data_IF_512602895901
#
_entry.id   IF_512602895901
#
_cell.length_a   1.000
_cell.length_b   1.000
_cell.length_c   1.000
_cell.angle_alpha   90.00
_cell.angle_beta   90.00
_cell.angle_gamma   90.00
#
_symmetry.space_group_name_H-M   'P 1'
#
loop_
_entity.id
_entity.type
_entity.pdbx_description
1 polymer ?
#
# COMPACT_ATOMS: atom_id res chain seq x y z
N UNK A 1 -5.85 10.99 11.30
CA UNK A 1 -5.78 9.72 12.30
C UNK A 1 -4.43 10.24 12.91
N UNK A 2 -4.27 9.37 14.15
CA UNK A 2 -3.31 9.35 14.91
C UNK A 2 -2.35 8.16 14.24
N UNK A 3 -1.34 7.59 14.41
CA UNK A 3 -1.19 6.33 14.68
C UNK A 3 -1.67 5.39 15.20
N UNK A 4 -1.65 6.05 16.79
CA UNK A 4 -2.04 4.94 17.92
C UNK A 4 -3.73 4.71 18.05
N UNK A 5 -4.08 5.27 17.22
CA UNK A 5 -5.38 4.84 16.82
C UNK A 5 -5.55 3.65 15.28
N UNK A 6 -4.52 3.14 15.22
CA UNK A 6 -4.93 1.83 14.33
C UNK A 6 -5.01 0.62 15.37
N UNK A 7 -5.77 0.20 14.98
CA UNK A 7 -6.10 -1.69 15.49
C UNK A 7 -5.21 -2.37 14.93
N UNK A 8 -4.56 -3.42 16.25
CA UNK A 8 -3.56 -4.19 15.89
C UNK A 8 -3.91 -4.88 14.43
N UNK A 9 -4.70 -4.93 14.51
CA UNK A 9 -5.41 -6.26 12.70
C UNK A 9 -5.18 -5.49 11.39
N UNK A 10 -5.06 -3.70 11.37
CA UNK A 10 -5.12 -2.63 10.52
C UNK A 10 -3.62 -3.02 10.22
N UNK A 11 -2.82 -2.68 11.23
CA UNK A 11 -1.62 -2.85 11.27
C UNK A 11 -0.84 -3.81 10.84
N UNK A 12 -1.22 -4.75 10.91
CA UNK A 12 -0.54 -6.10 10.73
C UNK A 12 -1.12 -6.16 9.15
N UNK A 13 -2.25 -5.80 9.21
CA UNK A 13 -2.26 -6.05 7.37
C UNK A 13 -1.73 -5.35 6.26
N UNK A 14 -1.40 -3.90 7.04
CA UNK A 14 -0.59 -2.56 6.40
C UNK A 14 0.79 -3.19 5.96
N UNK A 15 0.93 -4.06 7.27
CA UNK A 15 2.86 -4.66 7.45
C UNK A 15 2.88 -5.70 6.55
N UNK A 16 2.11 -6.35 6.24
CA UNK A 16 2.11 -7.65 5.28
C UNK A 16 2.18 -7.46 3.87
N UNK A 17 1.12 -6.33 3.43
CA UNK A 17 0.88 -5.94 2.16
C UNK A 17 2.52 -5.14 2.06
N UNK A 18 2.84 -3.81 3.06
CA UNK A 18 4.11 -3.50 2.38
C UNK A 18 5.02 -4.50 2.36
N UNK A 19 5.33 -5.49 2.95
CA UNK A 19 6.25 -6.80 2.86
C UNK A 19 6.33 -7.54 1.79
N UNK A 20 5.07 -7.39 1.19
CA UNK A 20 4.96 -8.44 -0.10
C UNK A 20 5.46 -7.84 -1.12
N UNK A 21 4.97 -6.28 -0.85
CA UNK A 21 5.42 -5.25 -2.02
C UNK A 21 6.56 -5.16 -2.42
N UNK A 22 7.73 -5.53 -1.59
CA UNK A 22 9.19 -5.70 -1.87
C UNK A 22 9.68 -6.90 -1.93
N UNK A 23 8.97 -8.06 -2.88
CA UNK A 23 9.01 -9.05 -3.85
C UNK A 23 8.78 -8.25 -4.94
N UNK A 24 9.47 -9.44 -5.76
CA UNK A 24 9.05 -9.09 -7.27
C UNK A 24 8.63 -10.00 -8.34
N UNK A 25 6.96 -10.38 -7.30
CA UNK A 25 6.12 -11.28 -8.27
C UNK A 25 5.70 -10.36 -8.64
N UNK A 26 4.29 -10.99 -9.43
CA UNK A 26 3.44 -10.58 -10.53
C UNK A 26 2.59 -10.21 -8.87
N UNK A 27 1.95 -10.92 -7.84
CA UNK A 27 1.18 -10.18 -7.08
C UNK A 27 1.87 -9.50 -6.15
N UNK A 28 3.11 -8.98 -5.95
CA UNK A 28 4.16 -7.70 -5.35
C UNK A 28 3.37 -6.92 -6.47
N UNK A 29 3.46 -7.05 -7.84
CA UNK A 29 3.56 -5.42 -8.46
C UNK A 29 1.85 -5.22 -8.02
N UNK A 30 0.59 -6.08 -7.99
CA UNK A 30 -0.23 -5.59 -7.90
C UNK A 30 -0.74 -5.10 -5.94
N UNK A 31 -0.21 -5.61 -5.50
CA UNK A 31 -0.06 -5.29 -4.17
C UNK A 31 0.80 -3.80 -4.10
N UNK A 32 1.22 -3.57 -4.85
CA UNK A 32 2.17 -2.21 -4.81
C UNK A 32 1.33 -1.50 -5.54
N UNK A 33 0.67 -1.66 -6.55
CA UNK A 33 -0.54 -0.72 -7.44
C UNK A 33 -1.61 -0.46 -6.33
N UNK A 34 -2.31 -1.02 -5.40
CA UNK A 34 -2.99 -0.75 -4.51
C UNK A 34 -2.32 0.15 -3.55
N UNK A 35 -1.04 -0.18 -2.83
CA UNK A 35 -0.61 0.97 -2.11
C UNK A 35 -0.28 2.29 -2.43
N UNK A 36 0.32 2.49 -3.24
CA UNK A 36 0.76 3.12 -3.71
C UNK A 36 -0.96 4.29 -4.76
N UNK A 37 -1.52 3.65 -4.88
CA UNK A 37 -2.89 4.32 -5.37
C UNK A 37 -3.26 5.24 -3.83
N UNK A 38 -2.93 4.71 -3.25
CA UNK A 38 -3.69 5.52 -1.52
C UNK A 38 -2.59 6.90 -1.29
N UNK A 39 -0.73 6.71 -1.57
CA UNK A 39 -0.09 7.07 -1.46
C UNK A 39 0.18 8.08 -1.77
N UNK A 40 0.15 8.05 -2.98
CA UNK A 40 0.07 9.21 -4.50
C UNK A 40 -0.72 8.66 -5.76
N UNK A 41 -1.72 8.98 -5.93
CA UNK A 41 -2.86 8.48 -7.23
C UNK A 41 -2.28 9.27 -8.56
N UNK A 42 -1.84 10.35 -8.03
CA UNK A 42 -1.71 11.08 -9.03
C UNK A 42 -0.57 11.06 -9.99
N UNK A 43 0.61 10.36 -9.24
CA UNK A 43 2.02 10.28 -9.70
C UNK A 43 2.34 8.82 -9.93
N UNK A 44 1.74 8.19 -8.94
CA UNK A 44 1.99 6.52 -9.16
C UNK A 44 1.14 5.76 -9.84
N UNK A 45 -0.44 6.37 -10.18
CA UNK A 45 -1.78 5.53 -10.96
C UNK A 45 -2.84 5.61 -10.18
N UNK A 46 -3.53 5.14 -10.42
CA UNK A 46 -4.44 4.32 -9.21
C UNK A 46 -4.45 3.22 -9.71
N UNK A 47 -5.31 2.44 -8.66
CA UNK A 47 -5.87 0.80 -8.60
C UNK A 47 -6.57 0.81 -9.73
N UNK A 48 -6.41 -0.56 -10.53
CA UNK A 48 -7.44 -1.26 -11.80
C UNK A 48 -8.31 -2.47 -10.43
N UNK A 49 -8.74 -2.36 -9.77
CA UNK A 49 -10.01 -3.37 -9.02
C UNK A 49 -9.70 -4.80 -9.03
N UNK A 50 -10.17 -5.13 -10.91
CA UNK A 50 -9.88 -6.38 -11.61
C UNK A 50 -7.73 -6.80 -11.14
N UNK A 51 -7.09 -5.91 -10.83
CA UNK A 51 -6.41 -6.70 -10.27
C UNK A 51 -5.77 -7.51 -9.59
N UNK A 52 -7.04 -7.26 -8.56
CA UNK A 52 -7.38 -8.16 -7.11
C UNK A 52 -7.65 -9.30 -7.53
N UNK A 53 -8.04 -9.71 -9.13
CA UNK A 53 -8.37 -11.62 -9.24
C UNK A 53 -7.00 -11.88 -9.08
N UNK A 54 -5.63 -11.39 -9.26
CA UNK A 54 -4.71 -11.82 -9.58
C UNK A 54 -3.58 -12.26 -7.73
N UNK A 55 -4.14 -12.01 -6.89
CA UNK A 55 -3.87 -11.99 -5.60
C UNK A 55 -4.38 -12.97 -4.99
N UNK A 56 -3.64 -13.63 -4.06
CA UNK A 56 -4.41 -15.13 -2.81
C UNK A 56 -5.64 -14.36 -2.19
N UNK A 57 -5.80 -15.28 -1.85
CA UNK A 57 -6.96 -14.94 -1.05
C UNK A 57 -6.97 -13.96 0.67
N UNK A 58 -5.43 -14.36 1.16
CA UNK A 58 -5.24 -13.77 2.31
C UNK A 58 -4.74 -12.45 1.91
N UNK A 59 -4.33 -12.53 0.59
CA UNK A 59 -3.88 -10.90 0.18
C UNK A 59 -5.03 -10.12 0.20
N UNK A 60 -5.85 -10.83 -0.52
CA UNK A 60 -7.07 -9.70 -1.02
C UNK A 60 -8.17 -9.19 0.91
N UNK A 61 -7.73 -10.31 1.62
CA UNK A 61 -8.22 -9.84 3.36
C UNK A 61 -7.56 -8.59 3.52
N UNK A 62 -5.73 -8.78 3.32
CA UNK A 62 -5.77 -7.55 3.95
C UNK A 62 -5.99 -6.28 3.24
N UNK A 63 -5.93 -6.38 1.65
CA UNK A 63 -6.08 -5.55 1.30
C UNK A 63 -7.93 -4.34 1.67
N UNK A 64 -8.41 -5.52 1.68
CA UNK A 64 -9.69 -4.84 2.03
C UNK A 64 -9.75 -4.54 3.33
N UNK A 65 -8.78 -5.02 4.78
CA UNK A 65 -8.48 -3.95 6.06
C UNK A 65 -8.14 -2.88 5.60
N UNK A 66 -6.68 -2.68 4.56
CA UNK A 66 -6.42 -1.44 4.23
C UNK A 66 -6.94 -0.86 3.83
N UNK A 67 -8.06 -1.16 2.57
CA UNK A 67 -8.77 -0.14 2.06
C UNK A 67 -9.94 0.60 3.25
N UNK A 68 -10.16 -0.36 4.73
CA UNK A 68 -11.02 0.52 5.18
C UNK A 68 -10.45 1.65 5.93
N UNK A 69 -9.24 0.56 6.41
CA UNK A 69 -7.88 2.13 7.00
C UNK A 69 -7.95 3.06 6.49
N UNK A 70 -7.43 3.44 5.22
CA UNK A 70 -7.60 4.36 4.24
C UNK A 70 -8.64 4.99 4.67
N UNK A 71 -10.00 4.74 4.08
CA UNK A 71 -10.83 5.30 4.41
C UNK A 71 -11.21 6.30 5.56
N UNK A 72 -11.21 5.66 6.49
CA UNK A 72 -11.03 5.54 8.04
C UNK A 72 -10.34 7.23 8.47
N UNK A 73 -8.79 6.41 7.84
CA UNK A 73 -7.89 7.41 8.62
C UNK A 73 -8.11 9.01 7.76
N UNK A 74 -8.63 8.92 7.04
CA UNK A 74 -9.12 10.24 5.65
C UNK A 74 -7.65 10.91 5.87
N UNK A 75 -6.49 10.43 5.53
CA UNK A 75 -5.69 10.76 5.23
C UNK A 75 -4.28 10.08 5.00
N UNK A 76 -3.48 10.61 4.09
CA UNK A 76 -2.39 9.81 3.29
C UNK A 76 -1.23 9.21 4.87
N UNK A 77 -1.08 7.62 3.85
CA UNK A 77 0.12 6.91 4.81
C UNK A 77 0.91 7.18 5.98
N UNK A 78 1.70 8.59 5.71
CA UNK A 78 2.95 9.03 6.10
C UNK A 78 2.05 9.91 7.38
N UNK A 79 1.03 9.80 7.82
CA UNK A 79 0.43 10.29 8.80
C UNK A 79 0.41 9.37 9.78
N UNK A 80 0.26 7.98 9.12
CA UNK A 80 0.37 6.83 10.12
C UNK A 80 1.75 6.47 10.75
N UNK A 81 2.93 7.00 10.17
CA UNK A 81 4.14 6.67 10.37
C UNK A 81 4.87 5.53 9.54
N UNK A 82 4.13 5.40 8.33
CA UNK A 82 4.86 4.37 7.36
C UNK A 82 5.23 5.09 5.57
N UNK A 83 5.92 6.21 6.41
CA UNK A 83 6.16 7.40 5.11
C UNK A 83 7.96 6.26 4.96
N UNK A 84 8.33 6.13 5.20
CA UNK A 84 9.52 5.74 4.52
C UNK A 84 9.15 3.79 3.89
N UNK A 85 8.64 3.47 4.50
CA UNK A 85 7.89 2.08 4.17
C UNK A 85 7.36 2.20 2.62
N UNK A 86 6.38 3.18 2.21
CA UNK A 86 5.77 3.54 0.99
C UNK A 86 6.62 4.51 -0.29
N UNK A 87 8.12 4.73 0.72
CA UNK A 87 8.81 5.24 -0.21
C UNK A 87 10.39 4.47 -0.61
N UNK A 88 10.37 3.05 0.28
CA UNK A 88 10.78 2.11 -0.15
C UNK A 88 9.89 1.38 -1.16
N UNK A 89 8.84 1.32 -1.50
CA UNK A 89 7.69 0.85 -2.55
C UNK A 89 7.94 1.56 -3.98
N UNK A 90 8.00 2.99 -3.71
CA UNK A 90 8.29 3.70 -4.22
C UNK A 90 9.56 3.05 -5.91
N UNK A 91 10.27 3.44 -4.82
CA UNK A 91 11.82 2.87 -5.42
C UNK A 91 11.57 1.68 -6.07
N UNK A 92 11.01 0.41 -5.58
CA UNK A 92 10.82 -0.79 -6.32
C UNK A 92 9.92 -1.05 -7.52
N UNK A 93 8.92 0.00 -7.39
CA UNK A 93 8.42 -0.08 -8.48
C UNK A 93 7.70 0.95 -9.23
N UNK A 94 8.09 2.09 -8.93
CA UNK A 94 8.39 3.49 -9.32
C UNK A 94 9.93 4.37 -9.52
N UNK A 95 10.68 3.58 -9.78
CA UNK A 95 12.34 3.91 -9.65
C UNK A 95 12.57 5.66 -10.32
N UNK A 96 11.77 5.58 -11.28
CA UNK A 96 11.57 7.06 -12.12
C UNK A 96 11.01 8.36 -10.99
N UNK A 97 10.23 7.71 -10.63
CA UNK A 97 9.39 8.82 -9.37
C UNK A 97 10.75 9.24 -8.40
N UNK A 98 11.20 8.11 -7.78
CA UNK A 98 12.48 8.39 -6.47
C UNK A 98 13.83 9.05 -7.32
N UNK A 99 14.15 8.84 -8.57
CA UNK A 99 14.95 9.26 -9.04
C UNK A 99 14.60 10.60 -9.13
N UNK A 100 13.49 11.74 -9.08
CA UNK A 100 13.57 12.73 -9.30
C UNK A 100 13.92 13.77 -8.30
N UNK A 101 14.09 13.17 -6.97
CA UNK A 101 14.54 14.18 -5.86
C UNK A 101 15.63 14.75 -5.65
#
# INVERSE_FOLDING_TARGET
MQPERMMPAERQALENLLKHAQSDTGQSRRIADFLLAWWNPSACGKYDLTAGWGVDEDIAEDMCVVFRLATRANSYPDTLGYGPQFEAVVRAWRPELAESN
#
